data_IF_391000785450
#
_entry.id   IF_391000785450
#
_cell.length_a   1.000
_cell.length_b   1.000
_cell.length_c   1.000
_cell.angle_alpha   90.00
_cell.angle_beta   90.00
_cell.angle_gamma   90.00
#
_symmetry.space_group_name_H-M   'P 1'
#
loop_
_entity.id
_entity.type
_entity.pdbx_description
1 polymer ?
#
# COMPACT_ATOMS: atom_id res chain seq x y z
N UNK A 1 -9.59 27.99 -39.49
CA UNK A 1 -8.63 27.43 -39.03
C UNK A 1 -7.90 27.20 -37.53
N UNK A 2 -8.26 26.07 -37.25
CA UNK A 2 -8.11 26.17 -35.48
C UNK A 2 -6.51 26.28 -34.86
N UNK A 3 -5.81 27.58 -34.53
CA UNK A 3 -4.56 27.21 -34.32
C UNK A 3 -4.04 25.97 -33.48
N UNK A 4 -3.22 25.17 -33.45
CA UNK A 4 -2.30 24.38 -33.32
C UNK A 4 -1.49 25.10 -32.42
N UNK A 5 -1.47 25.06 -30.84
CA UNK A 5 -0.60 25.40 -29.89
C UNK A 5 0.44 24.34 -29.54
N UNK A 6 1.36 24.03 -30.33
CA UNK A 6 2.46 23.14 -29.81
C UNK A 6 3.34 24.47 -28.59
N UNK A 7 3.01 23.63 -27.35
CA UNK A 7 3.80 24.30 -26.57
C UNK A 7 4.95 23.36 -26.20
N UNK A 8 6.51 23.97 -26.65
CA UNK A 8 7.30 23.46 -26.38
C UNK A 8 8.11 23.94 -25.28
N UNK A 9 7.67 23.19 -24.30
CA UNK A 9 8.58 23.25 -22.91
C UNK A 9 9.80 22.48 -22.88
N UNK A 10 11.13 23.48 -22.90
CA UNK A 10 12.19 23.50 -23.10
C UNK A 10 12.43 23.59 -21.25
N UNK A 11 12.41 22.26 -20.47
CA UNK A 11 12.80 22.11 -18.98
C UNK A 11 14.02 22.07 -19.01
N UNK A 12 14.92 22.55 -18.49
CA UNK A 12 16.51 22.17 -18.23
C UNK A 12 16.16 20.86 -17.51
N UNK A 13 16.56 19.88 -18.14
CA UNK A 13 16.87 18.28 -17.22
C UNK A 13 17.70 18.17 -15.96
N UNK A 14 17.68 18.92 -15.10
CA UNK A 14 17.84 18.01 -13.88
C UNK A 14 17.12 16.81 -13.51
N UNK A 15 17.46 15.78 -13.90
CA UNK A 15 17.34 14.50 -14.01
C UNK A 15 17.87 14.48 -12.28
N UNK A 16 17.15 14.76 -11.17
CA UNK A 16 18.21 13.84 -9.65
C UNK A 16 17.76 12.41 -9.81
N UNK A 17 18.83 11.98 -10.63
CA UNK A 17 19.62 10.39 -10.30
C UNK A 17 19.13 10.67 -9.03
N UNK A 18 18.13 9.34 -8.54
CA UNK A 18 18.77 9.06 -6.30
C UNK A 18 19.85 9.03 -6.45
N UNK A 19 20.36 9.43 -5.52
CA UNK A 19 21.82 8.86 -4.80
C UNK A 19 21.32 7.12 -4.54
N UNK A 20 22.72 6.36 -4.40
CA UNK A 20 22.54 5.13 -3.83
C UNK A 20 22.31 5.27 -2.24
N UNK A 21 22.87 6.40 -2.13
CA UNK A 21 22.72 6.99 -0.01
C UNK A 21 20.97 7.25 0.24
N UNK A 22 20.10 7.37 -1.26
CA UNK A 22 18.48 7.39 -0.76
C UNK A 22 18.00 6.46 -0.83
N UNK A 23 18.66 5.45 -1.48
CA UNK A 23 17.94 3.93 -1.76
C UNK A 23 18.27 3.49 -0.33
N UNK A 24 19.57 3.95 0.25
CA UNK A 24 19.89 3.11 1.75
C UNK A 24 19.16 3.02 2.54
N UNK A 25 18.15 4.88 2.65
CA UNK A 25 17.18 5.05 3.92
C UNK A 25 16.10 5.22 3.60
N UNK A 26 15.37 4.72 2.46
CA UNK A 26 14.59 4.21 2.13
C UNK A 26 14.34 2.37 2.37
N UNK A 27 15.10 1.49 2.09
CA UNK A 27 15.40 0.77 2.76
C UNK A 27 15.39 0.52 4.67
N UNK A 28 16.37 1.21 5.38
CA UNK A 28 16.15 1.52 6.67
C UNK A 28 14.78 1.80 6.77
N UNK A 29 14.18 2.43 6.48
CA UNK A 29 12.87 2.93 6.75
C UNK A 29 11.93 1.99 6.76
N UNK A 30 11.80 1.34 5.46
CA UNK A 30 11.10 0.09 5.59
C UNK A 30 11.24 -0.79 6.93
N UNK A 31 12.52 -1.28 6.73
CA UNK A 31 13.23 -2.18 7.97
C UNK A 31 12.82 -1.93 9.37
N UNK A 32 13.03 -0.28 9.71
CA UNK A 32 12.51 -0.01 11.01
C UNK A 32 10.71 -0.15 11.48
N UNK A 33 10.07 0.84 9.97
CA UNK A 33 8.88 0.37 10.19
C UNK A 33 8.40 -1.16 10.16
N UNK A 34 9.05 -1.74 9.81
CA UNK A 34 8.65 -3.37 9.82
C UNK A 34 8.68 -3.74 11.35
N UNK A 35 10.10 -3.57 12.30
CA UNK A 35 10.16 -3.96 13.41
C UNK A 35 9.18 -3.26 14.31
N UNK A 36 8.24 -1.67 14.22
CA UNK A 36 7.99 -0.87 15.03
C UNK A 36 6.40 -1.87 14.83
N UNK A 37 5.99 -2.23 13.83
CA UNK A 37 4.60 -3.62 13.53
C UNK A 37 4.68 -4.34 14.00
N UNK A 38 5.96 -5.39 13.81
CA UNK A 38 5.76 -6.38 15.17
C UNK A 38 5.81 -6.27 16.46
N UNK A 39 6.46 -4.80 17.05
CA UNK A 39 6.23 -4.55 18.52
C UNK A 39 4.53 -4.55 18.60
N UNK A 40 4.22 -3.28 17.83
CA UNK A 40 2.57 -3.23 17.79
C UNK A 40 1.49 -4.41 18.08
N UNK A 41 2.37 -5.75 17.44
CA UNK A 41 1.10 -6.82 17.05
C UNK A 41 1.80 -7.35 18.61
N UNK A 42 2.87 -7.43 19.07
CA UNK A 42 3.29 -8.45 20.45
C UNK A 42 2.54 -7.34 21.68
N UNK A 43 1.70 -6.10 20.68
CA UNK A 43 1.17 -5.09 22.01
C UNK A 43 2.67 -4.63 23.21
N UNK A 44 3.89 -4.25 22.51
CA UNK A 44 5.19 -3.66 22.80
C UNK A 44 4.99 -1.93 21.95
N UNK A 45 3.49 -1.59 22.64
CA UNK A 45 3.53 0.09 22.64
C UNK A 45 4.88 0.75 22.29
N UNK A 46 5.67 0.76 24.18
CA UNK A 46 6.21 1.35 23.58
C UNK A 46 7.63 1.03 22.95
N UNK A 47 8.13 0.22 22.67
CA UNK A 47 9.12 -0.26 21.17
C UNK A 47 8.60 -0.03 20.17
N UNK A 48 7.60 -0.02 19.90
CA UNK A 48 6.57 0.64 18.62
C UNK A 48 6.83 1.84 18.56
N UNK A 49 6.84 2.55 19.44
CA UNK A 49 6.63 4.17 19.60
C UNK A 49 8.32 5.01 19.56
N UNK A 50 9.10 4.02 19.73
CA UNK A 50 10.63 3.93 19.37
C UNK A 50 10.87 4.26 17.85
N UNK A 51 10.53 2.67 17.82
CA UNK A 51 10.68 2.62 16.33
C UNK A 51 10.32 2.97 15.11
N UNK A 52 8.82 3.33 15.20
CA UNK A 52 8.57 4.45 14.20
C UNK A 52 8.82 6.02 14.35
N UNK A 53 9.07 6.71 15.37
CA UNK A 53 10.16 7.75 15.40
C UNK A 53 11.88 7.59 15.12
N UNK A 54 12.40 6.83 15.20
CA UNK A 54 12.98 7.00 14.32
C UNK A 54 13.06 6.28 13.03
N UNK A 55 12.66 5.80 12.73
CA UNK A 55 11.98 5.78 10.92
C UNK A 55 12.13 6.85 10.39
N UNK A 56 10.65 7.80 10.89
CA UNK A 56 9.99 8.76 10.42
C UNK A 56 11.24 9.99 9.98
N UNK A 57 12.59 9.60 10.92
CA UNK A 57 13.94 10.53 10.60
C UNK A 57 14.60 10.08 9.74
N UNK A 58 14.44 9.06 8.39
CA UNK A 58 14.77 9.08 7.44
C UNK A 58 14.39 9.51 6.53
N UNK A 59 12.73 9.83 6.17
CA UNK A 59 12.34 10.34 5.43
C UNK A 59 11.59 11.45 5.71
N UNK A 60 12.01 12.68 4.78
CA UNK A 60 10.68 14.16 5.26
C UNK A 60 9.64 13.98 5.08
N UNK A 61 8.95 13.23 4.85
CA UNK A 61 7.15 12.46 4.53
C UNK A 61 7.10 11.64 5.06
N UNK A 62 7.11 10.60 6.26
CA UNK A 62 6.23 9.40 6.61
C UNK A 62 5.30 9.08 5.87
N UNK A 63 5.39 7.61 4.90
CA UNK A 63 3.46 7.17 4.72
C UNK A 63 2.60 7.70 5.83
N UNK A 64 1.49 7.66 5.29
CA UNK A 64 0.44 7.93 5.86
C UNK A 64 0.22 6.55 6.71
N UNK A 65 0.30 5.72 6.15
CA UNK A 65 0.12 4.31 6.96
C UNK A 65 0.85 4.00 8.07
N UNK A 66 1.91 4.41 8.18
CA UNK A 66 2.67 4.22 8.97
C UNK A 66 2.47 5.52 10.41
N UNK A 67 2.52 6.72 9.53
CA UNK A 67 1.64 7.63 10.63
C UNK A 67 0.64 7.24 11.31
N UNK A 68 -0.28 6.77 10.67
CA UNK A 68 -1.42 6.16 11.25
C UNK A 68 -0.90 4.92 12.28
N UNK A 69 -0.37 4.05 12.23
CA UNK A 69 0.34 3.08 12.79
C UNK A 69 0.88 3.72 14.21
N UNK A 70 1.23 4.42 14.16
CA UNK A 70 2.39 5.42 14.94
C UNK A 70 1.52 6.09 15.82
N UNK A 71 0.09 6.46 15.55
CA UNK A 71 -1.33 7.30 16.01
C UNK A 71 -1.89 6.48 17.14
N UNK A 72 -1.77 4.88 16.61
CA UNK A 72 -2.64 4.42 16.94
C UNK A 72 -1.63 3.13 18.65
N UNK A 73 -0.64 3.32 18.07
CA UNK A 73 0.78 2.70 19.30
C UNK A 73 0.40 3.89 20.44
N UNK A 74 0.43 5.45 19.78
CA UNK A 74 0.57 6.52 21.18
C UNK A 74 -0.99 6.26 22.24
N UNK A 75 -1.71 6.40 20.88
CA UNK A 75 -3.18 5.97 21.79
C UNK A 75 -3.76 4.73 22.21
N UNK A 76 -3.00 3.29 22.17
CA UNK A 76 -3.03 2.49 23.11
C UNK A 76 -1.66 2.36 24.32
N UNK A 77 -0.99 3.74 24.14
CA UNK A 77 0.23 3.37 25.28
C UNK A 77 -0.21 4.14 26.71
N UNK A 78 -0.11 3.91 27.69
CA UNK A 78 0.27 3.71 29.07
C UNK A 78 -0.21 5.40 29.43
N UNK A 79 1.12 5.95 28.28
CA UNK A 79 1.10 7.45 28.76
C UNK A 79 0.79 7.90 27.36
N UNK A 80 -0.46 8.64 26.82
CA UNK A 80 -0.49 8.73 25.42
C UNK A 80 0.16 10.56 25.48
N UNK A 81 1.18 10.44 24.01
CA UNK A 81 1.89 11.56 24.23
C UNK A 81 1.13 13.11 23.25
N UNK A 82 0.15 13.60 23.58
CA UNK A 82 -0.63 14.26 22.90
C UNK A 82 -0.20 15.07 21.98
N UNK A 83 1.08 16.22 22.14
CA UNK A 83 1.66 16.74 21.03
C UNK A 83 2.19 15.81 19.89
N UNK A 84 3.01 14.61 20.01
CA UNK A 84 3.14 13.67 18.86
C UNK A 84 1.96 13.43 18.34
N UNK A 85 0.48 12.96 18.89
CA UNK A 85 -0.54 12.72 18.34
C UNK A 85 -1.06 13.44 17.19
N UNK A 86 -1.31 15.14 17.90
CA UNK A 86 -1.41 15.91 17.45
C UNK A 86 -0.24 16.41 15.89
N UNK A 87 0.80 16.42 16.03
CA UNK A 87 2.18 16.38 15.16
C UNK A 87 1.15 15.37 13.70
N UNK A 88 1.49 14.26 14.39
CA UNK A 88 0.82 13.06 12.88
C UNK A 88 -0.04 13.16 12.73
N UNK A 89 -1.69 13.72 13.41
CA UNK A 89 -2.30 13.52 12.52
C UNK A 89 -2.94 15.24 11.95
N UNK A 90 -1.83 16.66 11.68
CA UNK A 90 -1.43 17.38 11.00
C UNK A 90 -1.05 16.62 9.83
N UNK A 91 0.34 16.11 9.83
CA UNK A 91 0.69 15.11 9.00
C UNK A 91 0.22 14.72 7.77
N UNK A 92 -1.06 13.58 8.54
CA UNK A 92 -2.09 13.19 7.90
C UNK A 92 -3.19 14.60 6.82
N UNK A 93 -3.47 15.17 7.64
CA UNK A 93 -4.29 16.16 6.60
C UNK A 93 -3.49 16.76 5.84
N UNK A 94 -1.75 17.07 5.82
CA UNK A 94 -1.23 17.33 5.19
C UNK A 94 -1.50 16.59 3.67
N UNK A 95 -1.48 15.54 3.98
CA UNK A 95 -1.57 13.93 2.85
C UNK A 95 -2.96 14.69 2.07
N UNK A 96 -3.66 15.09 2.71
CA UNK A 96 -5.40 15.19 2.13
C UNK A 96 -6.15 14.08 2.72
N UNK A 97 -6.02 13.63 4.12
CA UNK A 97 -6.59 12.90 4.78
C UNK A 97 -7.95 13.88 5.62
N UNK A 98 -8.86 13.41 5.73
CA UNK A 98 -9.78 13.98 6.64
C UNK A 98 -10.20 13.45 7.94
N UNK A 99 -9.23 13.79 8.54
CA UNK A 99 -9.17 13.33 9.53
C UNK A 99 -10.41 13.38 10.61
N UNK A 100 -11.16 14.85 10.99
CA UNK A 100 -12.40 14.67 11.71
C UNK A 100 -13.28 13.03 11.08
N UNK A 101 -13.63 12.88 9.67
CA UNK A 101 -14.24 12.65 8.94
C UNK A 101 -14.05 10.64 9.53
N UNK A 102 -12.26 10.61 9.14
CA UNK A 102 -11.63 9.42 9.20
C UNK A 102 -11.68 8.79 10.71
N UNK A 103 -11.68 9.60 11.48
CA UNK A 103 -11.64 9.62 12.83
C UNK A 103 -12.59 9.27 13.55
N UNK A 104 -13.56 10.13 13.68
CA UNK A 104 -14.93 10.17 14.43
C UNK A 104 -15.67 8.96 14.77
N UNK A 105 -15.60 8.01 14.35
CA UNK A 105 -15.72 6.32 15.33
C UNK A 105 -14.68 5.81 15.82
N UNK A 106 -13.56 6.48 16.25
CA UNK A 106 -12.86 6.28 16.83
C UNK A 106 -12.45 6.77 18.22
N UNK A 107 -13.01 6.57 19.33
CA UNK A 107 -13.07 7.16 20.70
C UNK A 107 -11.79 7.70 21.56
N UNK A 108 -10.60 6.83 21.24
CA UNK A 108 -9.30 7.15 21.60
C UNK A 108 -8.43 8.17 20.71
N UNK A 109 -8.81 8.23 19.40
CA UNK A 109 -8.29 9.09 18.55
C UNK A 109 -9.30 10.65 18.08
N UNK A 110 -10.50 10.15 18.16
CA UNK A 110 -11.35 11.49 18.28
C UNK A 110 -11.19 12.87 18.58
N UNK A 111 -10.77 12.62 19.95
CA UNK A 111 -10.64 14.14 21.08
C UNK A 111 -9.90 14.66 20.39
N UNK A 112 -8.39 14.25 19.71
CA UNK A 112 -7.02 14.68 19.31
C UNK A 112 -7.43 15.58 17.67
N UNK A 113 -8.42 14.63 17.51
CA UNK A 113 -9.26 15.77 16.12
C UNK A 113 -9.65 16.38 16.02
N UNK A 114 -10.45 17.10 17.01
CA UNK A 114 -11.09 18.16 18.21
C UNK A 114 -10.21 19.41 18.53
N UNK A 115 -9.21 19.06 18.48
CA UNK A 115 -8.29 19.92 18.70
C UNK A 115 -7.56 20.66 17.26
N UNK A 116 -7.55 19.98 15.95
CA UNK A 116 -7.64 20.42 15.18
C UNK A 116 -8.58 21.55 14.23
N UNK A 117 -7.83 22.49 13.31
CA UNK A 117 -8.82 22.92 12.68
C UNK A 117 -9.30 22.03 11.64
N UNK A 118 -10.27 22.42 11.28
CA UNK A 118 -10.76 21.68 9.86
C UNK A 118 -10.14 22.44 8.36
N UNK A 119 -9.64 21.36 7.86
CA UNK A 119 -9.08 21.66 6.58
C UNK A 119 -9.43 20.67 5.06
N UNK A 120 -9.73 21.14 3.98
CA UNK A 120 -10.34 20.89 3.15
C UNK A 120 -8.81 20.10 2.51
N UNK A 121 -9.77 18.59 2.81
CA UNK A 121 -8.64 17.26 2.70
C UNK A 121 -8.85 16.77 1.49
N UNK A 122 -9.69 17.91 0.20
CA UNK A 122 -9.60 17.22 -1.22
C UNK A 122 -8.36 17.76 -1.78
N UNK A 123 -7.78 19.17 -0.99
CA UNK A 123 -6.24 19.50 -2.12
C UNK A 123 -5.71 18.60 -1.71
N UNK A 124 -4.93 18.50 -2.99
CA UNK A 124 -3.51 18.06 -3.14
C UNK A 124 -2.81 18.93 -3.83
N UNK A 125 -0.90 18.44 -3.64
CA UNK A 125 -0.03 18.96 -4.26
C UNK A 125 -0.15 19.19 -5.69
N UNK A 126 -0.81 18.35 -6.52
CA UNK A 126 -1.07 18.03 -7.84
C UNK A 126 -2.31 17.60 -8.21
N UNK A 127 -3.51 18.40 -8.48
CA UNK A 127 -4.86 18.24 -8.44
C UNK A 127 -5.23 17.85 -9.86
N UNK A 128 -4.08 18.41 -10.81
CA UNK A 128 -4.21 18.13 -12.27
C UNK A 128 -4.38 16.13 -12.33
N UNK A 129 -3.22 15.60 -11.86
CA UNK A 129 -2.62 14.18 -11.42
C UNK A 129 -4.02 13.34 -10.94
N UNK A 130 -4.16 14.33 -9.71
CA UNK A 130 -5.43 13.50 -8.84
C UNK A 130 -6.53 13.83 -9.82
N UNK A 131 -7.35 14.41 -10.55
CA UNK A 131 -8.35 14.11 -11.27
C UNK A 131 -7.94 13.58 -12.72
N UNK A 132 -7.51 12.93 -13.10
CA UNK A 132 -6.82 12.43 -14.02
C UNK A 132 -6.97 10.88 -13.21
N UNK A 133 -6.45 10.62 -11.94
CA UNK A 133 -6.69 9.58 -11.65
C UNK A 133 -7.85 8.95 -11.12
N UNK A 134 -8.86 10.32 -10.77
CA UNK A 134 -9.92 10.11 -10.09
C UNK A 134 -11.03 9.42 -11.93
N UNK A 135 -10.76 10.23 -12.46
CA UNK A 135 -11.50 9.95 -13.86
C UNK A 135 -11.14 8.28 -14.65
N UNK A 136 -9.57 8.06 -14.15
CA UNK A 136 -9.54 6.76 -14.41
C UNK A 136 -10.07 6.06 -13.77
N UNK A 137 -10.49 5.86 -12.54
CA UNK A 137 -11.23 4.76 -11.53
C UNK A 137 -12.51 5.25 -11.77
N UNK A 138 -13.25 6.67 -12.07
CA UNK A 138 -14.66 6.60 -12.56
C UNK A 138 -15.10 5.80 -13.73
N UNK A 139 -14.45 5.83 -15.11
CA UNK A 139 -13.78 5.02 -16.10
C UNK A 139 -13.84 3.39 -15.70
N UNK A 140 -13.25 2.67 -14.96
CA UNK A 140 -13.44 1.79 -14.30
C UNK A 140 -14.27 1.04 -13.46
N UNK A 141 -15.03 2.16 -12.92
CA UNK A 141 -15.88 1.59 -11.56
C UNK A 141 -17.47 1.85 -12.35
N UNK A 142 -17.60 2.72 -13.74
CA UNK A 142 -18.28 2.36 -14.27
C UNK A 142 -18.91 0.99 -15.22
N UNK A 143 -17.78 0.73 -15.93
CA UNK A 143 -17.49 -0.55 -16.77
C UNK A 143 -17.96 -1.82 -15.70
N UNK A 144 -17.71 -1.66 -14.81
CA UNK A 144 -17.69 -3.01 -13.54
C UNK A 144 -19.15 -2.87 -13.09
N UNK A 145 -20.20 -1.28 -12.69
CA UNK A 145 -21.53 -1.43 -12.48
C UNK A 145 -22.29 -2.27 -13.71
N UNK A 146 -22.14 -1.76 -14.66
CA UNK A 146 -22.76 -2.31 -16.14
C UNK A 146 -22.23 -4.03 -16.39
N UNK A 147 -21.50 -4.45 -15.71
CA UNK A 147 -21.39 -5.82 -15.91
C UNK A 147 -20.84 -6.27 -14.65
N UNK A 148 -21.73 -6.25 -13.58
CA UNK A 148 -21.24 -7.25 -12.28
C UNK A 148 -20.73 -8.62 -12.37
N UNK A 149 -20.51 -9.63 -13.63
CA UNK A 149 -19.58 -10.63 -13.69
C UNK A 149 -19.00 -10.09 -15.11
N UNK A 150 -18.09 -9.33 -13.99
CA UNK A 150 -17.11 -8.88 -15.02
C UNK A 150 -15.90 -10.33 -16.05
N UNK A 151 -15.83 -11.10 -15.56
CA UNK A 151 -15.37 -12.26 -16.25
C UNK A 151 -16.22 -13.57 -17.11
N UNK A 152 -17.78 -12.70 -17.73
CA UNK A 152 -18.67 -13.34 -18.25
C UNK A 152 -18.15 -13.11 -19.80
N UNK A 153 -18.18 -14.33 -20.86
CA UNK A 153 -17.15 -14.32 -21.72
C UNK A 153 -17.60 -13.25 -22.61
N UNK A 154 -18.92 -12.18 -22.71
CA UNK A 154 -19.26 -11.42 -23.40
C UNK A 154 -18.94 -10.20 -23.01
N UNK A 155 -17.91 -10.22 -21.90
CA UNK A 155 -17.42 -8.95 -21.48
C UNK A 155 -15.82 -8.78 -21.25
N UNK A 156 -15.38 -10.17 -20.88
CA UNK A 156 -14.08 -9.93 -20.29
C UNK A 156 -13.50 -9.20 -21.24
N UNK A 157 -13.30 -9.64 -22.17
CA UNK A 157 -12.19 -8.60 -23.53
C UNK A 157 -12.45 -7.63 -23.13
N UNK A 158 -13.84 -6.56 -23.02
CA UNK A 158 -14.29 -5.01 -22.77
C UNK A 158 -13.07 -4.73 -21.75
N UNK A 159 -13.10 -5.46 -20.58
CA UNK A 159 -13.00 -5.68 -19.24
C UNK A 159 -11.54 -5.25 -19.31
N UNK A 160 -10.60 -6.05 -19.84
CA UNK A 160 -9.02 -6.62 -20.60
C UNK A 160 -8.29 -5.29 -21.11
N UNK A 161 -9.24 -4.52 -22.12
CA UNK A 161 -8.88 -3.78 -22.75
C UNK A 161 -8.43 -2.59 -21.86
N UNK A 162 -9.91 -2.07 -21.36
CA UNK A 162 -9.82 -1.25 -20.37
C UNK A 162 -8.59 -0.61 -18.94
N UNK A 163 -8.55 -2.30 -18.17
CA UNK A 163 -8.12 -2.65 -17.71
C UNK A 163 -6.09 -2.71 -18.62
N UNK A 164 -6.39 -2.90 -19.67
CA UNK A 164 -4.93 -2.47 -20.13
C UNK A 164 -4.23 -1.07 -20.38
N UNK A 165 -5.36 -0.29 -20.56
CA UNK A 165 -5.33 1.13 -21.01
C UNK A 165 -4.61 1.47 -19.88
N UNK A 166 -5.31 1.87 -18.57
CA UNK A 166 -5.72 2.19 -17.32
C UNK A 166 -4.25 1.67 -17.19
N UNK A 167 -3.34 0.67 -16.96
CA UNK A 167 -2.18 0.10 -16.66
C UNK A 167 -1.10 0.83 -17.64
N UNK A 168 -1.82 1.18 -18.86
CA UNK A 168 -0.88 2.33 -19.65
C UNK A 168 -0.44 3.42 -19.42
N UNK A 169 -2.00 4.30 -18.53
CA UNK A 169 -1.94 5.34 -18.14
C UNK A 169 -0.98 5.66 -16.85
N UNK A 170 -1.62 4.78 -16.11
CA UNK A 170 -0.62 4.33 -14.56
C UNK A 170 0.93 4.53 -14.78
N UNK A 171 1.64 3.81 -15.73
CA UNK A 171 2.62 3.81 -16.17
C UNK A 171 3.24 5.24 -16.56
N UNK A 172 2.43 5.80 -17.05
CA UNK A 172 2.62 7.26 -17.51
C UNK A 172 2.99 7.65 -16.48
N UNK A 173 2.22 8.07 -15.26
CA UNK A 173 2.21 8.25 -13.97
C UNK A 173 3.20 7.90 -13.31
N UNK A 174 3.58 6.66 -13.46
CA UNK A 174 5.01 6.57 -12.51
C UNK A 174 6.24 6.82 -13.38
N UNK A 175 6.12 7.13 -14.53
CA UNK A 175 7.40 7.57 -14.91
C UNK A 175 7.60 9.34 -14.94
N UNK A 176 6.55 9.78 -14.92
CA UNK A 176 6.71 10.98 -14.40
C UNK A 176 7.14 11.19 -12.70
N UNK A 177 6.58 10.42 -11.74
CA UNK A 177 6.65 10.75 -10.69
C UNK A 177 8.34 10.35 -10.57
N UNK A 178 8.55 9.27 -11.01
CA UNK A 178 10.18 8.65 -10.88
C UNK A 178 11.10 10.07 -11.63
N UNK A 179 10.64 10.58 -12.95
CA UNK A 179 11.62 11.69 -13.24
C UNK A 179 11.49 12.75 -12.19
N UNK A 180 10.48 13.02 -11.78
CA UNK A 180 10.94 14.46 -10.89
C UNK A 180 11.06 14.22 -9.13
N UNK A 181 11.70 12.70 -9.40
CA UNK A 181 11.86 12.54 -7.40
C UNK A 181 10.51 12.39 -6.48
N UNK A 182 9.55 12.58 -6.98
CA UNK A 182 7.88 12.56 -6.43
C UNK A 182 7.60 11.88 -5.94
N UNK A 183 6.77 11.56 -4.55
CA UNK A 183 6.49 10.75 -4.21
C UNK A 183 4.80 10.94 -4.21
N UNK A 184 3.71 9.68 -4.32
CA UNK A 184 2.79 9.82 -5.19
C UNK A 184 1.74 10.30 -3.82
N UNK A 185 1.84 9.75 -2.30
CA UNK A 185 0.96 9.99 -1.25
C UNK A 185 1.59 11.62 -1.21
N UNK A 186 2.30 11.93 -1.09
CA UNK A 186 2.87 14.17 -1.30
C UNK A 186 2.07 14.32 -2.37
N UNK A 187 2.03 13.65 -3.52
CA UNK A 187 1.47 14.68 -4.78
C UNK A 187 0.03 14.60 -4.94
N UNK A 188 -0.41 13.56 -5.15
CA UNK A 188 -1.71 13.56 -5.05
C UNK A 188 -3.05 13.11 -3.55
N UNK A 189 -2.02 12.79 -2.95
CA UNK A 189 -2.99 12.71 -1.45
C UNK A 189 -3.41 10.69 -1.32
N UNK A 190 -3.67 10.56 -0.27
CA UNK A 190 -4.20 9.15 0.18
C UNK A 190 -5.46 8.91 -0.93
N UNK A 191 -6.10 9.68 -1.38
CA UNK A 191 -6.88 9.11 -2.06
C UNK A 191 -6.48 8.85 -3.37
N UNK A 192 -5.64 9.20 -3.58
CA UNK A 192 -4.68 9.40 -5.45
C UNK A 192 -4.34 7.89 -5.15
N UNK A 193 -3.58 7.84 -3.75
CA UNK A 193 -2.99 6.68 -3.66
C UNK A 193 -3.36 5.42 -3.50
N UNK A 194 -4.72 5.79 -2.96
CA UNK A 194 -5.88 4.47 -2.87
C UNK A 194 -6.90 4.02 -4.28
N UNK A 195 -6.66 5.24 -5.57
CA UNK A 195 -6.55 5.00 -6.45
C UNK A 195 -5.73 4.30 -7.44
N UNK A 196 -4.43 4.24 -7.35
CA UNK A 196 -3.40 3.13 -7.81
C UNK A 196 -3.36 2.01 -7.60
N UNK A 197 -3.79 1.52 -6.46
CA UNK A 197 -3.94 0.56 -5.74
C UNK A 197 -4.94 -0.02 -6.59
N UNK A 198 -6.38 0.52 -6.46
CA UNK A 198 -7.43 -0.30 -6.94
C UNK A 198 -7.20 -0.73 -8.30
N UNK A 199 -6.36 0.32 -9.32
CA UNK A 199 -6.02 0.14 -10.65
C UNK A 199 -5.14 -0.90 -11.03
N UNK A 200 -4.54 -1.04 -10.06
CA UNK A 200 -2.74 -1.82 -10.19
C UNK A 200 -3.98 -3.17 -9.95
N UNK A 201 -4.30 -3.52 -8.85
CA UNK A 201 -5.34 -4.86 -8.88
C UNK A 201 -6.22 -5.17 -9.76
N UNK A 202 -6.97 -4.25 -10.26
CA UNK A 202 -7.53 -4.48 -11.48
C UNK A 202 -6.89 -5.31 -12.83
N UNK A 203 -5.67 -4.14 -13.25
CA UNK A 203 -4.57 -5.05 -14.22
C UNK A 203 -3.85 -6.26 -14.06
N UNK A 204 -3.59 -6.49 -12.69
CA UNK A 204 -2.80 -7.75 -12.37
C UNK A 204 -3.39 -8.95 -12.55
N UNK A 205 -4.51 -9.24 -12.40
CA UNK A 205 -5.05 -10.39 -13.34
C UNK A 205 -5.08 -10.61 -14.40
N UNK A 206 -4.77 -9.90 -15.55
CA UNK A 206 -4.33 -9.98 -16.94
C UNK A 206 -3.10 -9.93 -17.20
N UNK A 207 -2.01 -10.53 -16.19
CA UNK A 207 -0.47 -10.63 -16.54
C UNK A 207 0.35 -8.72 -16.31
N UNK A 208 -0.85 -7.45 -16.35
CA UNK A 208 -0.05 -6.42 -16.03
C UNK A 208 0.15 -5.98 -15.05
N UNK A 209 1.07 -6.95 -14.34
CA UNK A 209 2.36 -6.71 -13.23
C UNK A 209 3.88 -6.54 -13.38
N UNK A 210 4.51 -5.50 -13.65
CA UNK A 210 5.21 -5.40 -13.90
C UNK A 210 6.55 -5.00 -12.94
N UNK A 211 7.13 -6.49 -12.10
CA UNK A 211 7.51 -5.88 -11.16
C UNK A 211 8.89 -5.27 -10.97
N UNK A 212 9.57 -5.27 -12.21
CA UNK A 212 10.65 -4.34 -12.31
C UNK A 212 10.25 -2.56 -12.17
N UNK A 213 9.52 -2.37 -12.75
CA UNK A 213 8.81 -1.24 -12.38
C UNK A 213 8.45 -0.74 -10.74
N UNK A 214 7.59 -1.86 -10.35
CA UNK A 214 6.82 -1.80 -9.01
C UNK A 214 8.08 -1.46 -8.17
N UNK A 215 8.84 -2.64 -8.25
CA UNK A 215 10.01 -2.33 -7.13
C UNK A 215 11.06 -0.81 -7.24
N UNK A 216 11.42 -0.61 -8.26
CA UNK A 216 11.44 0.91 -9.02
C UNK A 216 11.11 1.88 -7.83
N UNK A 217 9.83 1.89 -7.77
CA UNK A 217 8.41 3.05 -7.38
C UNK A 217 8.95 2.50 -6.13
N UNK A 218 9.39 1.55 -5.50
CA UNK A 218 9.51 1.27 -3.83
C UNK A 218 10.74 1.43 -3.49
N UNK A 219 11.65 1.23 -3.87
CA UNK A 219 12.89 1.37 -3.80
C UNK A 219 13.19 2.98 -3.81
N UNK A 220 13.23 3.46 -4.92
CA UNK A 220 13.10 5.38 -5.02
C UNK A 220 11.98 6.06 -3.17
N UNK A 221 11.20 5.25 -2.99
CA UNK A 221 10.25 5.78 -2.17
C UNK A 221 9.05 6.78 -2.66
N UNK A 222 8.70 6.52 -4.21
CA UNK A 222 7.75 6.87 -4.74
C UNK A 222 6.31 6.39 -4.08
N UNK A 223 6.23 4.85 -4.08
CA UNK A 223 5.26 4.18 -3.53
C UNK A 223 5.43 3.54 -2.22
N UNK A 224 4.24 3.27 -1.56
CA UNK A 224 4.34 2.45 -0.34
C UNK A 224 5.08 1.21 -0.68
N UNK A 225 5.47 0.40 0.26
CA UNK A 225 5.80 -1.21 -0.02
C UNK A 225 5.09 -1.87 -0.02
N UNK A 226 3.62 -1.46 0.65
CA UNK A 226 2.58 -2.36 0.82
C UNK A 226 1.29 -2.74 -0.55
N UNK A 227 1.86 -1.65 -1.64
CA UNK A 227 1.46 -1.73 -2.97
C UNK A 227 1.84 -2.54 -3.63
N UNK A 228 3.16 -3.16 -3.58
CA UNK A 228 3.66 -4.73 -4.48
C UNK A 228 2.98 -5.51 -3.48
N UNK A 229 3.00 -5.52 -2.04
CA UNK A 229 2.16 -6.51 -1.51
C UNK A 229 0.99 -6.99 -2.24
N UNK A 230 -0.11 -5.82 -1.84
CA UNK A 230 -1.10 -6.13 -2.50
C UNK A 230 -1.51 -6.38 -3.53
N UNK A 231 -0.73 -5.56 -5.10
CA UNK A 231 -0.97 -6.42 -6.27
C UNK A 231 -0.34 -8.05 -6.02
N UNK A 232 0.27 -8.50 -5.98
CA UNK A 232 1.06 -9.29 -5.69
C UNK A 232 0.21 -10.52 -5.24
N UNK A 233 -0.12 -9.95 -4.08
CA UNK A 233 -1.30 -11.28 -3.63
C UNK A 233 -2.14 -10.94 -4.16
N UNK A 234 -2.96 -10.10 -5.13
CA UNK A 234 -3.90 -10.36 -6.04
C UNK A 234 -3.82 -11.32 -6.97
N UNK A 235 -2.48 -10.96 -7.81
CA UNK A 235 -1.97 -11.76 -8.85
C UNK A 235 -2.20 -12.92 -8.71
N UNK A 236 -1.44 -13.17 -7.71
CA UNK A 236 -1.20 -14.90 -7.24
C UNK A 236 -2.20 -15.63 -6.85
N UNK A 237 -3.41 -14.78 -6.22
CA UNK A 237 -4.74 -15.52 -5.66
C UNK A 237 -5.69 -15.35 -7.06
N UNK A 238 -5.99 -14.76 -7.97
CA UNK A 238 -6.62 -14.72 -9.38
C UNK A 238 -6.19 -15.94 -9.92
N UNK A 239 -4.81 -16.56 -10.20
CA UNK A 239 -4.53 -17.55 -11.04
C UNK A 239 -5.17 -19.24 -10.00
N UNK A 240 -5.26 -18.65 -8.48
CA UNK A 240 -5.94 -20.26 -8.35
C UNK A 240 -7.36 -20.69 -8.20
N UNK A 241 -8.41 -19.56 -8.76
CA UNK A 241 -9.39 -19.89 -8.86
C UNK A 241 -9.76 -20.05 -10.16
N UNK A 242 -8.77 -20.19 -11.30
CA UNK A 242 -9.23 -20.46 -12.63
C UNK A 242 -9.08 -21.65 -13.66
N UNK A 243 -8.83 -22.39 -13.00
CA UNK A 243 -8.10 -24.25 -12.90
C UNK A 243 -7.66 -23.96 -14.62
N UNK A 244 -6.58 -22.91 -14.50
CA UNK A 244 -6.07 -23.04 -16.23
C UNK A 244 -5.13 -24.07 -16.14
N UNK A 245 -5.25 -25.06 -16.76
CA UNK A 245 -4.14 -26.41 -17.10
C UNK A 245 -2.62 -25.43 -17.84
N UNK A 246 -2.57 -24.50 -18.16
CA UNK A 246 -1.50 -24.18 -18.54
C UNK A 246 -0.43 -22.67 -17.51
N UNK A 247 -0.57 -22.92 -16.07
CA UNK A 247 -0.43 -21.50 -15.18
C UNK A 247 0.45 -22.18 -14.00
N UNK A 248 0.61 -23.88 -14.09
CA UNK A 248 1.71 -23.95 -13.30
C UNK A 248 3.00 -23.37 -13.21
N UNK A 249 3.58 -23.51 -14.82
CA UNK A 249 4.26 -22.19 -14.71
C UNK A 249 4.71 -21.16 -14.39
N UNK A 250 3.87 -20.39 -14.90
CA UNK A 250 3.90 -18.80 -14.49
C UNK A 250 3.91 -18.67 -12.74
N UNK A 251 3.20 -19.30 -12.30
CA UNK A 251 2.93 -19.39 -10.27
C UNK A 251 4.72 -19.67 -9.59
N UNK A 252 4.86 -20.64 -10.83
CA UNK A 252 6.59 -21.14 -10.27
C UNK A 252 7.54 -19.89 -10.67
N UNK A 253 7.22 -19.87 -11.84
CA UNK A 253 8.12 -17.92 -12.39
C UNK A 253 8.16 -17.34 -11.71
N UNK A 254 6.97 -16.74 -11.21
CA UNK A 254 6.74 -15.35 -10.54
C UNK A 254 7.00 -15.59 -9.04
N UNK A 255 7.07 -17.12 -8.59
CA UNK A 255 7.25 -17.75 -7.52
C UNK A 255 6.26 -17.19 -6.18
N UNK A 256 5.14 -17.56 -6.69
CA UNK A 256 3.65 -17.30 -5.94
C UNK A 256 4.18 -18.30 -4.96
N UNK A 257 3.45 -17.52 -3.87
CA UNK A 257 4.05 -18.34 -2.15
C UNK A 257 2.26 -18.43 -1.77
N UNK A 258 2.11 -19.58 -1.57
CA UNK A 258 0.74 -20.34 -1.49
C UNK A 258 0.20 -19.67 0.14
N UNK A 259 -0.02 -18.57 0.57
CA UNK A 259 -0.60 -17.82 1.75
C UNK A 259 -1.21 -16.62 1.39
N UNK A 260 -2.70 -16.33 1.78
CA UNK A 260 -3.22 -14.75 1.69
C UNK A 260 -2.40 -14.68 2.73
N UNK A 261 -1.52 -13.59 2.93
CA UNK A 261 -0.75 -13.13 4.16
C UNK A 261 -0.50 -11.44 4.45
N UNK A 262 -0.40 -10.85 3.09
CA UNK A 262 0.32 -9.30 3.67
C UNK A 262 -1.15 -8.46 2.75
N UNK A 263 -1.41 -8.25 1.85
CA UNK A 263 -2.25 -6.78 1.45
C UNK A 263 -3.38 -6.52 2.50
N UNK A 264 -3.90 -8.02 3.12
CA UNK A 264 -5.08 -7.29 3.89
C UNK A 264 -4.90 -7.03 5.82
N UNK A 265 -4.10 -7.74 5.42
CA UNK A 265 -3.74 -6.97 7.09
C UNK A 265 -3.10 -5.46 7.35
N UNK A 266 -2.22 -5.04 6.64
CA UNK A 266 -1.85 -3.55 6.24
C UNK A 266 -3.41 -2.98 6.09
N UNK A 267 -4.18 -2.81 5.29
CA UNK A 267 -4.91 -2.16 4.83
C UNK A 267 -6.25 -1.97 6.21
N UNK A 268 -6.22 -3.00 6.85
CA UNK A 268 -7.04 -3.55 7.80
C UNK A 268 -7.02 -2.64 9.13
N UNK A 269 -5.01 -2.60 9.55
CA UNK A 269 -5.13 -1.51 10.82
C UNK A 269 -5.61 0.03 10.45
N UNK A 270 -5.51 0.39 9.08
CA UNK A 270 -5.88 1.43 8.70
C UNK A 270 -7.48 2.02 9.45
N UNK A 271 -8.30 0.92 9.30
CA UNK A 271 -9.93 1.19 9.49
C UNK A 271 -10.32 0.52 11.30
N UNK A 272 -9.10 0.32 11.95
CA UNK A 272 -9.65 -0.12 13.30
C UNK A 272 -10.22 -0.66 13.81
N UNK A 273 -10.75 -2.31 13.42
CA UNK A 273 -11.36 -3.03 13.65
C UNK A 273 -9.97 -3.73 14.28
N UNK A 274 -10.35 -4.45 15.24
CA UNK A 274 -9.26 -5.22 16.88
C UNK A 274 -9.05 -6.70 15.95
N UNK A 275 -8.03 -6.77 15.37
CA UNK A 275 -7.78 -8.20 14.98
C UNK A 275 -8.32 -9.17 15.51
N UNK A 276 -8.83 -10.01 14.90
CA UNK A 276 -8.84 -11.62 14.77
C UNK A 276 -7.72 -11.85 13.75
N UNK A 277 -6.75 -11.83 14.45
CA UNK A 277 -5.49 -12.79 13.75
C UNK A 277 -6.16 -13.81 13.19
N UNK A 278 -6.39 -14.34 12.03
CA UNK A 278 -6.67 -15.53 11.64
C UNK A 278 -4.92 -16.03 12.35
N UNK A 279 -4.94 -16.53 13.40
CA UNK A 279 -3.92 -17.17 13.49
C UNK A 279 -4.09 -18.48 12.25
N UNK A 280 -2.85 -19.05 12.15
CA UNK A 280 -2.75 -20.38 11.96
C UNK A 280 -3.11 -20.90 12.80
N UNK A 281 -3.32 -22.08 13.62
CA UNK A 281 -3.17 -22.98 14.48
C UNK A 281 -1.87 -23.48 14.42
N UNK A 282 -1.20 -22.77 15.09
CA UNK A 282 0.51 -23.15 15.13
C UNK A 282 1.21 -22.66 15.58
N UNK A 283 1.36 -21.17 15.68
CA UNK A 283 2.22 -20.54 16.21
C UNK A 283 2.29 -19.72 17.48
N UNK A 284 1.92 -20.57 19.07
CA UNK A 284 2.40 -19.98 20.11
C UNK A 284 1.34 -21.21 21.05
N UNK A 285 1.51 -22.45 20.88
CA UNK A 285 1.48 -22.95 22.78
C UNK A 285 2.23 -24.30 23.14
N UNK A 286 3.30 -23.85 23.66
CA UNK A 286 3.66 -25.20 24.30
C UNK A 286 2.55 -24.91 25.64
N UNK A 287 2.27 -26.26 25.74
CA UNK A 287 1.14 -26.77 26.72
C UNK A 287 -0.22 -27.31 26.33
N UNK A 288 1.13 -28.46 26.36
CA UNK A 288 -0.17 -30.08 26.98
C UNK A 288 -1.63 -30.95 26.18
N UNK A 289 -1.50 -31.37 25.59
CA UNK A 289 -2.42 -32.50 25.56
C UNK A 289 -3.68 -32.50 24.16
N UNK A 290 -4.32 -32.92 23.55
CA UNK A 290 -3.92 -34.79 23.16
C UNK A 290 -4.00 -34.72 21.48
N UNK A 291 -3.59 -35.51 20.93
CA UNK A 291 -4.04 -36.32 19.84
C UNK A 291 -5.19 -36.58 18.87
N UNK A 292 -5.55 -36.38 17.81
CA UNK A 292 -5.61 -37.41 16.99
C UNK A 292 -5.77 -37.27 15.44
N UNK A 293 -4.55 -38.00 14.80
CA UNK A 293 -4.95 -38.26 13.44
C UNK A 293 -4.86 -38.10 12.11
N UNK A 294 -4.13 -37.38 11.23
CA UNK A 294 -3.97 -38.22 10.23
C UNK A 294 -3.06 -37.18 9.55
N UNK A 295 -1.82 -37.54 8.64
CA UNK A 295 -1.63 -37.12 7.53
C UNK A 295 -0.42 -35.85 7.06
N UNK A 296 1.00 -36.34 7.55
CA UNK A 296 2.36 -35.81 6.86
C UNK A 296 2.05 -34.85 6.48
N UNK A 297 2.28 -33.46 7.07
CA UNK A 297 3.16 -32.40 6.94
C UNK A 297 4.40 -32.44 7.26
N UNK A 298 5.68 -31.98 6.82
CA UNK A 298 6.89 -31.86 7.25
C UNK A 298 7.24 -30.79 8.46
N UNK A 299 7.82 -30.88 9.21
CA UNK A 299 8.00 -29.70 10.47
C UNK A 299 9.24 -28.65 10.09
N UNK A 300 9.16 -27.39 9.77
CA UNK A 300 9.85 -26.40 9.83
C UNK A 300 10.58 -25.83 8.83
N UNK A 301 9.40 -24.47 9.04
CA UNK A 301 9.61 -23.13 8.24
C UNK A 301 9.30 -22.31 9.04
N UNK A 302 9.74 -21.89 10.25
CA UNK A 302 9.59 -20.61 10.74
C UNK A 302 10.33 -19.30 9.69
N UNK A 303 9.53 -19.01 8.52
CA UNK A 303 10.29 -18.54 7.88
C UNK A 303 10.02 -16.69 8.49
N UNK A 304 11.13 -15.70 8.49
CA UNK A 304 11.12 -15.11 8.34
C UNK A 304 9.60 -13.67 7.37
N UNK A 305 9.23 -12.57 8.28
CA UNK A 305 8.25 -11.88 7.05
C UNK A 305 8.67 -11.92 5.68
N UNK A 306 7.90 -12.20 4.43
CA UNK A 306 8.19 -12.90 3.31
C UNK A 306 8.37 -11.63 2.57
N UNK A 307 7.93 -10.08 3.08
CA UNK A 307 7.70 -9.18 1.83
C UNK A 307 9.35 -8.58 1.89
N UNK A 308 10.32 -8.45 3.08
CA UNK A 308 11.46 -8.29 2.92
C UNK A 308 12.14 -9.30 2.06
N UNK A 309 11.90 -10.53 2.42
CA UNK A 309 12.49 -11.35 0.77
C UNK A 309 12.66 -10.86 -0.34
N UNK A 310 11.53 -10.27 -0.98
CA UNK A 310 11.40 -9.88 -1.98
C UNK A 310 12.06 -8.44 -2.31
N UNK A 311 12.87 -7.65 -1.19
CA UNK A 311 13.50 -6.78 -1.22
C UNK A 311 14.43 -6.73 -1.12
N UNK A 312 15.38 -8.02 -0.72
CA UNK A 312 16.81 -8.13 -0.56
C UNK A 312 17.40 -9.03 -1.41
N UNK A 313 16.37 -9.62 -2.42
CA UNK A 313 17.17 -10.26 -3.38
C UNK A 313 16.92 -10.11 -4.84
#
# INVERSE_FOLDING_TARGET
MKKVFIFFLSIICISKSLSGQDTMKIRKYFEKVHEATKSVVRNDYPAAIILYKEAFKLLESPFSLDVNNLIFALTESRYPDTAEIIRCLKILQGKGRCVHEYYARYPKIAPYCDLLDHKDCNRTNNQELAALLEQLVEKDQEARRLHPDIYHASVIDRIRVMDSSNYHNLVNIFRYLLKHGLRAEDEIGARGTGSIDLLLQHAAPWGFYNKPLTDSLILTGCLDSRYLASVYDHSCKFYSYRNAPRLSDWRSDAGCINGSIYGSITSKFASGQKYHSIVYPGCAQEGTVEQEKAGNIPPGYCGLPQIHRFMLS
#
